data_IF_480908750586
#
_entry.id   IF_480908750586
#
_cell.length_a   1.000
_cell.length_b   1.000
_cell.length_c   1.000
_cell.angle_alpha   90.00
_cell.angle_beta   90.00
_cell.angle_gamma   90.00
#
_symmetry.space_group_name_H-M   'P 1'
#
loop_
_entity.id
_entity.type
_entity.pdbx_description
1 polymer ?
#
# COMPACT_ATOMS: atom_id res chain seq x y z
N UNK A 1 -14.40 11.75 21.48
CA UNK A 1 -13.31 10.67 21.36
C UNK A 1 -14.44 9.41 20.27
N UNK A 2 -13.56 8.68 18.75
CA UNK A 2 -14.45 8.13 18.00
C UNK A 2 -14.54 6.69 19.37
N UNK A 3 -15.82 6.04 19.22
CA UNK A 3 -15.78 4.94 19.71
C UNK A 3 -14.74 3.75 18.34
N UNK A 4 -13.73 2.93 18.69
CA UNK A 4 -12.95 2.89 17.94
C UNK A 4 -13.70 1.48 17.90
N UNK A 5 -14.72 1.08 16.80
CA UNK A 5 -14.87 -0.18 16.12
C UNK A 5 -13.50 -0.25 15.45
N UNK A 6 -12.56 -1.22 15.79
CA UNK A 6 -11.46 -1.70 15.12
C UNK A 6 -11.85 -2.22 13.52
N UNK A 7 -11.51 -1.71 12.27
CA UNK A 7 -11.74 -2.18 11.21
C UNK A 7 -11.46 -3.84 11.02
N UNK A 8 -11.81 -4.21 10.80
CA UNK A 8 -11.66 -5.87 10.45
C UNK A 8 -10.32 -6.01 9.50
N UNK A 9 -9.10 -6.57 9.91
CA UNK A 9 -8.12 -6.40 8.76
C UNK A 9 -8.14 -6.84 7.25
N UNK A 10 -9.68 -7.84 7.08
CA UNK A 10 -9.96 -7.97 6.08
C UNK A 10 -10.41 -6.89 4.89
N UNK A 11 -11.19 -5.99 6.11
CA UNK A 11 -11.50 -4.90 5.50
C UNK A 11 -10.81 -4.15 5.22
N UNK A 12 -9.76 -3.62 5.94
CA UNK A 12 -8.69 -2.77 5.72
C UNK A 12 -7.94 -3.19 4.25
N UNK A 13 -7.52 -4.34 4.24
CA UNK A 13 -7.13 -4.78 2.77
C UNK A 13 -8.58 -4.65 1.60
N UNK A 14 -9.70 -4.56 2.00
CA UNK A 14 -10.14 -4.59 0.54
C UNK A 14 -10.10 -2.57 0.70
N UNK A 15 -10.72 -2.01 1.54
CA UNK A 15 -10.86 -0.31 1.55
C UNK A 15 -9.70 0.40 0.46
N UNK A 16 -8.44 0.21 -0.10
CA UNK A 16 -7.59 0.49 -1.33
C UNK A 16 -8.74 0.12 -2.59
N UNK A 17 -9.01 -1.22 -2.99
CA UNK A 17 -9.75 -1.32 -3.97
C UNK A 17 -10.73 -0.57 -4.31
N UNK A 18 -11.94 -0.48 -3.37
CA UNK A 18 -12.77 0.69 -3.18
C UNK A 18 -12.56 1.61 -3.95
N UNK A 19 -11.21 2.52 -3.51
CA UNK A 19 -10.56 3.56 -3.71
C UNK A 19 -10.63 3.79 -5.25
N UNK A 20 -9.47 3.02 -5.64
CA UNK A 20 -9.28 2.33 -6.68
C UNK A 20 -10.85 2.16 -7.82
N UNK A 21 -11.76 1.90 -7.41
CA UNK A 21 -13.03 1.51 -8.05
C UNK A 21 -13.60 3.12 -8.05
N UNK A 22 -13.88 3.51 -7.29
CA UNK A 22 -14.13 5.42 -6.99
C UNK A 22 -13.39 5.85 -8.15
N UNK A 23 -12.04 5.66 -8.57
CA UNK A 23 -11.23 6.57 -9.46
C UNK A 23 -11.54 6.27 -10.77
N UNK A 24 -12.38 5.22 -11.06
CA UNK A 24 -13.08 4.75 -12.23
C UNK A 24 -15.09 5.57 -12.79
N UNK A 25 -15.26 6.44 -11.63
CA UNK A 25 -16.68 6.86 -12.04
C UNK A 25 -16.37 8.16 -11.96
N UNK A 26 -17.17 8.48 -12.97
CA UNK A 26 -17.67 9.84 -13.02
C UNK A 26 -17.48 10.94 -11.83
N UNK A 27 -16.83 11.84 -11.37
CA UNK A 27 -17.31 12.85 -9.91
C UNK A 27 -18.78 13.59 -10.75
N UNK A 28 -19.35 13.84 -12.05
CA UNK A 28 -20.47 14.05 -12.39
C UNK A 28 -21.65 13.48 -11.56
N UNK A 29 -21.68 11.94 -11.93
CA UNK A 29 -22.17 10.95 -11.29
C UNK A 29 -23.01 11.07 -9.80
N UNK A 30 -24.16 11.71 -9.46
CA UNK A 30 -24.38 11.82 -8.27
C UNK A 30 -24.45 10.87 -6.97
N UNK A 31 -24.01 9.59 -7.06
CA UNK A 31 -23.78 8.51 -6.17
C UNK A 31 -23.02 7.33 -6.94
N UNK A 32 -23.05 6.65 -6.06
CA UNK A 32 -22.53 4.84 -6.53
C UNK A 32 -23.48 4.12 -5.61
N UNK A 33 -24.40 3.33 -6.11
CA UNK A 33 -24.85 2.05 -5.31
C UNK A 33 -23.70 0.98 -4.91
N UNK A 34 -24.21 0.34 -3.54
CA UNK A 34 -23.60 -0.67 -2.94
C UNK A 34 -22.99 -1.89 -3.96
N UNK A 35 -23.98 -2.13 -5.00
CA UNK A 35 -24.71 -3.47 -6.29
C UNK A 35 -23.26 -2.72 -7.17
N UNK A 36 -22.80 -1.64 -7.62
CA UNK A 36 -22.12 -1.08 -8.70
C UNK A 36 -20.54 -1.22 -8.12
N UNK A 37 -20.72 -0.23 -7.12
CA UNK A 37 -19.22 -0.64 -6.35
C UNK A 37 -19.02 -2.15 -6.08
N UNK A 38 -19.15 -2.80 -5.71
CA UNK A 38 -19.16 -4.68 -5.98
C UNK A 38 -18.99 -5.45 -7.10
N UNK A 39 -19.75 -4.71 -7.86
CA UNK A 39 -19.06 -5.40 -9.42
C UNK A 39 -17.55 -4.90 -10.01
N UNK A 40 -17.50 -3.61 -9.71
CA UNK A 40 -16.55 -2.71 -9.80
C UNK A 40 -15.37 -3.42 -9.03
N UNK A 41 -15.62 -3.76 -7.94
CA UNK A 41 -14.71 -3.86 -6.88
C UNK A 41 -14.27 -5.85 -6.84
N UNK A 42 -15.14 -6.54 -7.87
CA UNK A 42 -15.93 -8.04 -8.14
C UNK A 42 -15.45 -9.16 -6.57
N UNK A 43 -16.77 -8.01 -5.33
CA UNK A 43 -17.10 -8.21 -4.49
C UNK A 43 -18.77 -8.61 -4.42
N UNK A 44 -19.21 -9.19 -3.15
CA UNK A 44 -20.80 -8.81 -3.33
C UNK A 44 -21.04 -7.96 -2.62
N UNK A 45 -22.45 -7.42 -2.99
CA UNK A 45 -22.81 -6.10 -2.58
C UNK A 45 -22.78 -6.23 -0.63
N UNK A 46 -23.29 -7.46 -0.24
CA UNK A 46 -23.43 -7.40 1.12
C UNK A 46 -21.78 -6.41 1.97
N UNK A 47 -21.06 -7.24 1.28
CA UNK A 47 -19.68 -6.96 1.73
C UNK A 47 -19.14 -5.47 1.61
N UNK A 48 -19.20 -5.12 0.41
CA UNK A 48 -19.64 -3.92 0.07
C UNK A 48 -20.35 -2.89 1.42
N UNK A 49 -21.77 -3.26 1.79
CA UNK A 49 -22.05 -2.74 2.68
C UNK A 49 -21.44 -2.81 4.27
N UNK A 50 -20.98 -4.01 4.11
CA UNK A 50 -20.27 -4.25 5.91
C UNK A 50 -19.47 -3.34 5.60
N UNK A 51 -18.18 -3.40 4.59
CA UNK A 51 -17.18 -2.87 4.91
C UNK A 51 -17.27 -1.35 4.93
N UNK A 52 -18.23 -0.68 4.46
CA UNK A 52 -18.41 0.67 4.40
C UNK A 52 -18.88 1.45 5.58
N UNK A 53 -19.62 0.38 6.68
CA UNK A 53 -20.29 0.43 7.75
C UNK A 53 -19.60 0.71 8.63
N UNK A 54 -18.37 0.24 8.94
CA UNK A 54 -17.37 0.64 9.58
C UNK A 54 -16.67 2.16 9.79
N UNK A 55 -16.68 2.70 8.08
CA UNK A 55 -16.55 4.18 7.88
C UNK A 55 -17.52 4.84 8.15
N UNK A 56 -18.72 4.61 9.06
CA UNK A 56 -19.81 5.37 9.53
C UNK A 56 -21.09 5.54 9.17
N UNK A 57 -21.98 6.20 8.94
CA UNK A 57 -23.13 5.82 8.25
C UNK A 57 -23.18 6.90 7.08
N UNK A 58 -22.67 6.01 6.01
CA UNK A 58 -22.74 6.77 4.73
C UNK A 58 -23.66 6.10 3.82
N UNK A 59 -24.24 6.92 2.88
CA UNK A 59 -24.96 7.06 2.11
C UNK A 59 -26.50 6.61 2.33
N UNK A 60 -27.40 7.36 1.09
CA UNK A 60 -28.74 7.79 1.12
C UNK A 60 -29.69 6.65 0.45
N UNK A 61 -30.81 6.10 1.24
CA UNK A 61 -31.45 4.99 0.25
C UNK A 61 -32.44 5.27 -0.88
N UNK A 62 -32.19 5.05 -1.77
CA UNK A 62 -32.42 5.11 -3.39
C UNK A 62 -31.38 5.94 -4.36
N UNK A 63 -30.38 6.70 -3.41
CA UNK A 63 -28.99 7.52 -3.87
C UNK A 63 -28.00 6.50 -4.14
N UNK A 64 -27.29 5.41 -3.16
CA UNK A 64 -26.58 5.13 -2.97
C UNK A 64 -25.44 6.21 -2.16
N UNK A 65 -24.17 5.80 -2.09
CA UNK A 65 -23.10 7.09 -1.68
C UNK A 65 -22.68 7.98 -2.16
N UNK A 66 -22.63 8.97 -2.23
CA UNK A 66 -21.83 10.44 -2.75
C UNK A 66 -20.07 10.03 -2.89
N UNK A 67 -20.18 10.12 -3.71
CA UNK A 67 -18.53 9.36 -4.53
C UNK A 67 -17.70 10.65 -3.93
N UNK A 68 -17.46 12.02 -3.68
CA UNK A 68 -16.69 12.37 -3.08
C UNK A 68 -16.67 12.56 -1.41
N UNK A 69 -17.57 12.19 -1.04
CA UNK A 69 -17.60 12.11 0.47
C UNK A 69 -17.20 10.59 0.81
N UNK A 70 -17.40 9.44 0.13
CA UNK A 70 -16.71 8.19 0.26
C UNK A 70 -15.21 7.78 0.02
N UNK A 71 -14.70 8.60 -1.23
CA UNK A 71 -13.62 8.85 -1.25
C UNK A 71 -12.68 9.90 -0.59
N UNK A 72 -13.56 10.68 0.36
CA UNK A 72 -12.68 11.42 1.33
C UNK A 72 -12.79 10.58 2.67
N UNK A 73 -13.46 9.86 3.01
CA UNK A 73 -13.80 9.26 3.90
C UNK A 73 -12.63 7.61 3.94
N UNK A 74 -12.63 7.08 2.63
CA UNK A 74 -11.77 6.04 2.47
C UNK A 74 -10.32 6.90 2.38
N UNK A 75 -9.95 7.77 2.09
CA UNK A 75 -8.64 8.56 2.06
C UNK A 75 -8.32 8.64 3.81
N UNK A 76 -9.50 9.04 4.41
CA UNK A 76 -8.96 9.36 5.90
C UNK A 76 -8.93 8.02 6.79
N UNK A 77 -9.51 7.47 6.31
CA UNK A 77 -9.50 6.06 7.34
C UNK A 77 -7.54 5.57 6.85
N UNK A 78 -8.01 5.81 5.69
CA UNK A 78 -6.18 5.46 4.94
C UNK A 78 -5.27 5.89 5.59
N UNK A 79 -5.15 6.82 6.44
CA UNK A 79 -4.35 7.84 6.48
C UNK A 79 -3.56 8.70 5.39
N UNK A 80 -4.19 8.73 4.25
CA UNK A 80 -3.64 9.56 2.83
C UNK A 80 -3.84 10.76 2.90
N UNK A 81 -4.44 11.57 3.91
CA UNK A 81 -5.11 13.18 3.61
C UNK A 81 -3.60 14.16 3.79
N UNK A 82 -3.01 13.44 5.09
CA UNK A 82 -1.24 14.22 5.44
C UNK A 82 -0.07 13.61 4.75
N UNK A 83 -0.68 12.71 3.64
CA UNK A 83 0.25 11.83 3.05
C UNK A 83 1.49 10.97 3.71
N UNK A 84 2.20 10.08 3.61
CA UNK A 84 3.49 9.44 4.30
C UNK A 84 4.88 9.48 3.58
N UNK A 85 5.54 10.02 4.50
CA UNK A 85 7.21 9.97 4.01
C UNK A 85 7.52 8.23 3.77
N UNK A 86 8.06 7.72 2.93
CA UNK A 86 8.63 6.61 2.67
C UNK A 86 9.89 6.74 2.28
N UNK A 87 10.93 5.63 2.36
CA UNK A 87 12.74 5.46 1.89
C UNK A 87 12.36 3.69 1.09
N UNK A 88 13.65 3.78 0.44
CA UNK A 88 13.54 2.46 -0.73
C UNK A 88 14.92 2.47 -0.34
N UNK A 89 15.32 0.95 0.43
CA UNK A 89 16.37 0.19 0.26
C UNK A 89 16.71 -0.53 -0.54
N UNK A 90 17.84 -0.74 -1.41
CA UNK A 90 18.00 -1.85 -2.32
C UNK A 90 17.66 -0.82 -3.48
N UNK A 91 18.72 -0.33 -4.24
CA UNK A 91 18.29 0.24 -5.15
C UNK A 91 18.67 -0.41 -6.67
N UNK A 92 18.39 -2.03 -6.98
CA UNK A 92 18.65 -2.33 -7.90
C UNK A 92 17.31 -2.46 -9.24
N UNK A 93 16.97 -3.26 -9.89
CA UNK A 93 16.34 -3.11 -11.06
C UNK A 93 14.93 -3.08 -10.15
N UNK A 94 14.56 -3.40 -9.39
CA UNK A 94 13.16 -3.63 -8.86
C UNK A 94 12.98 -2.22 -7.87
N UNK A 95 14.16 -1.86 -6.82
CA UNK A 95 14.07 -0.29 -6.39
C UNK A 95 14.14 0.78 -7.31
N UNK A 96 14.96 0.99 -8.18
CA UNK A 96 14.99 1.61 -9.35
C UNK A 96 13.56 2.16 -9.94
N UNK A 97 12.67 0.50 -10.07
CA UNK A 97 11.28 0.69 -10.86
C UNK A 97 10.40 1.15 -10.14
N UNK A 98 10.50 0.99 -8.47
CA UNK A 98 9.43 1.33 -7.25
C UNK A 98 9.66 3.07 -7.40
N UNK A 99 11.46 3.41 -7.05
CA UNK A 99 11.35 4.79 -7.31
C UNK A 99 10.59 5.74 -8.48
N UNK A 100 10.54 5.45 -9.64
CA UNK A 100 10.10 5.98 -11.18
C UNK A 100 7.84 5.74 -10.60
N UNK A 101 7.62 5.07 -9.91
CA UNK A 101 6.55 4.78 -9.90
C UNK A 101 5.29 6.05 -9.24
N UNK A 102 5.11 6.89 -10.13
CA UNK A 102 3.88 7.97 -10.12
C UNK A 102 2.86 7.60 -8.75
N UNK A 103 2.81 6.27 -9.31
CA UNK A 103 1.57 5.83 -8.42
C UNK A 103 1.28 5.73 -6.76
N UNK A 104 2.78 5.96 -5.93
CA UNK A 104 3.14 6.30 -4.72
C UNK A 104 2.71 7.62 -4.10
N UNK A 105 3.00 8.61 -5.61
CA UNK A 105 2.75 10.08 -5.19
C UNK A 105 1.39 10.36 -5.43
N UNK A 106 0.20 9.67 -6.09
CA UNK A 106 -0.88 9.89 -6.28
C UNK A 106 -1.50 9.61 -5.05
N UNK A 107 -1.35 8.26 -4.65
CA UNK A 107 -2.02 7.71 -3.25
C UNK A 107 -1.39 8.63 -2.23
N UNK A 108 -0.28 9.65 -1.59
CA UNK A 108 -0.35 10.23 -0.84
C UNK A 108 0.78 9.63 -0.23
N UNK A 109 1.66 8.86 -1.40
CA UNK A 109 3.34 8.42 -0.71
C UNK A 109 4.06 8.68 -0.77
N UNK A 110 5.06 10.03 -0.39
CA UNK A 110 6.31 10.64 -0.52
C UNK A 110 7.83 9.72 -0.68
N UNK A 111 8.22 9.17 -2.00
CA UNK A 111 9.35 9.03 -1.91
C UNK A 111 10.33 9.83 -1.49
N UNK A 112 10.77 9.68 -0.28
CA UNK A 112 11.85 11.42 0.09
C UNK A 112 13.83 10.65 0.58
N UNK A 113 13.72 9.41 0.26
CA UNK A 113 15.22 8.85 0.64
C UNK A 113 15.50 7.37 -0.64
N UNK A 114 16.52 7.56 -0.91
CA UNK A 114 17.10 6.11 -1.54
C UNK A 114 18.24 5.78 -1.35
N UNK A 115 18.35 4.44 -0.75
CA UNK A 115 19.80 3.85 0.01
C UNK A 115 20.20 2.39 -0.64
N UNK A 116 21.54 2.07 -0.40
CA UNK A 116 22.19 0.92 -1.41
C UNK A 116 23.60 1.63 -0.92
N UNK A 117 24.26 -0.03 -0.80
CA UNK A 117 25.56 0.12 -0.12
C UNK A 117 26.52 -0.12 -1.37
N UNK A 118 26.42 -0.26 -2.16
CA UNK A 118 26.79 -0.59 -3.77
C UNK A 118 27.72 0.56 -4.12
N UNK A 119 28.94 1.04 -3.65
CA UNK A 119 29.63 2.23 -3.72
C UNK A 119 29.49 2.97 -5.18
N UNK A 120 29.36 1.98 -6.22
CA UNK A 120 29.11 2.61 -7.24
C UNK A 120 27.65 3.61 -7.83
N UNK A 121 27.07 2.50 -6.79
CA UNK A 121 25.66 3.63 -7.33
C UNK A 121 25.20 5.01 -6.35
N UNK A 122 26.17 5.03 -4.98
CA UNK A 122 25.86 6.16 -4.59
C UNK A 122 26.40 7.21 -5.31
N UNK A 123 25.94 7.97 -4.80
CA UNK A 123 25.99 9.93 -5.30
C UNK A 123 25.14 9.80 -6.80
N UNK A 124 24.78 8.96 -7.55
CA UNK A 124 23.99 8.80 -9.02
C UNK A 124 22.53 9.40 -8.52
N UNK A 125 21.60 9.16 -8.98
CA UNK A 125 20.30 9.91 -9.64
C UNK A 125 19.72 8.40 -9.46
N UNK A 126 18.40 8.68 -8.97
CA UNK A 126 17.03 7.70 -9.74
C UNK A 126 16.23 8.66 -9.42
N UNK A 127 14.78 8.38 -10.21
CA UNK A 127 13.52 9.20 -10.15
C UNK A 127 13.70 10.93 -9.41
N UNK A 128 14.94 11.66 -9.66
CA UNK A 128 15.52 13.05 -9.09
C UNK A 128 15.78 12.88 -7.59
N UNK A 129 16.13 11.71 -7.64
CA UNK A 129 16.31 11.83 -6.10
C UNK A 129 18.07 10.85 -5.95
N UNK A 130 18.91 11.43 -5.04
CA UNK A 130 20.09 11.37 -4.65
C UNK A 130 20.59 9.72 -3.93
N UNK A 131 21.13 8.33 -4.89
CA UNK A 131 21.02 7.22 -3.82
C UNK A 131 22.16 7.93 -2.65
N UNK A 132 21.84 7.56 -1.27
CA UNK A 132 22.85 7.60 -0.36
C UNK A 132 23.25 5.97 0.24
N UNK A 133 24.32 5.92 0.81
CA UNK A 133 24.89 5.08 1.66
C UNK A 133 24.15 4.29 2.72
N UNK A 134 23.93 3.77 3.44
CA UNK A 134 22.42 2.98 4.38
C UNK A 134 23.20 3.76 5.83
N UNK A 135 24.44 3.84 5.96
CA UNK A 135 24.78 4.94 6.80
C UNK A 135 24.24 6.30 7.18
N UNK A 136 23.54 6.91 5.93
CA UNK A 136 22.63 7.83 6.26
C UNK A 136 21.14 7.72 7.02
N UNK A 137 20.72 6.58 6.31
CA UNK A 137 19.58 6.01 6.94
C UNK A 137 18.62 7.13 8.16
N UNK A 138 19.43 6.79 9.40
CA UNK A 138 18.89 7.44 10.93
C UNK A 138 18.88 8.66 10.56
N UNK A 139 19.31 9.79 10.28
CA UNK A 139 19.63 11.06 9.90
C UNK A 139 18.46 11.58 8.81
N UNK A 140 18.42 10.45 7.91
CA UNK A 140 16.97 10.53 7.13
C UNK A 140 15.63 10.59 7.29
N UNK A 141 15.72 9.58 8.07
CA UNK A 141 14.51 8.98 9.00
C UNK A 141 13.97 9.83 9.74
N UNK A 142 14.89 10.55 10.60
CA UNK A 142 14.50 11.78 11.56
C UNK A 142 14.05 12.96 11.14
N UNK A 143 15.00 13.69 9.74
CA UNK A 143 15.13 14.84 9.15
C UNK A 143 13.50 15.05 8.01
N UNK A 144 12.88 13.52 7.48
CA UNK A 144 11.86 13.69 6.95
C UNK A 144 10.56 12.69 7.74
N UNK A 145 10.80 12.30 9.09
CA UNK A 145 9.86 11.25 9.85
C UNK A 145 9.00 10.46 8.98
N UNK A 146 10.10 9.60 8.40
CA UNK A 146 9.68 8.39 7.25
C UNK A 146 8.66 7.55 8.49
N UNK A 147 7.80 7.08 8.14
CA UNK A 147 6.64 6.22 8.25
C UNK A 147 6.83 5.04 7.59
N UNK A 148 7.33 4.84 6.92
CA UNK A 148 7.22 3.72 5.69
C UNK A 148 8.65 3.37 5.22
N UNK A 149 9.13 1.94 5.51
CA UNK A 149 10.70 1.43 4.60
C UNK A 149 10.07 0.60 3.66
N UNK A 150 10.76 0.93 2.47
CA UNK A 150 10.47 -0.41 1.07
C UNK A 150 11.66 -1.03 1.09
N UNK A 151 11.94 -2.27 1.29
CA UNK A 151 13.06 -3.43 1.03
C UNK A 151 12.99 -3.59 -0.14
N UNK A 152 13.91 -3.74 -0.99
CA UNK A 152 14.34 -4.52 -2.08
C UNK A 152 15.43 -4.80 -2.32
N UNK A 153 16.03 -4.97 -1.20
CA UNK A 153 16.83 -5.85 -1.40
C UNK A 153 17.20 -6.95 -1.60
N UNK A 154 18.58 -8.13 -1.76
CA UNK A 154 18.67 -9.36 -1.67
C UNK A 154 18.21 -10.16 -0.48
N UNK A 155 17.41 -11.32 -0.51
CA UNK A 155 17.18 -12.01 1.13
C UNK A 155 18.35 -11.91 2.42
N UNK A 156 19.65 -11.94 1.90
CA UNK A 156 20.22 -12.31 2.95
C UNK A 156 20.65 -10.58 3.75
N UNK A 157 20.07 -9.88 3.40
CA UNK A 157 20.35 -8.32 3.64
C UNK A 157 18.84 -7.68 4.45
N UNK A 158 17.70 -7.81 4.27
CA UNK A 158 16.61 -7.86 4.20
C UNK A 158 16.45 -7.55 5.72
N UNK A 159 16.76 -8.83 6.20
CA UNK A 159 16.87 -8.46 8.09
C UNK A 159 17.06 -7.84 8.48
N UNK A 160 18.70 -7.23 8.41
CA UNK A 160 19.88 -6.27 8.90
C UNK A 160 19.17 -5.01 8.55
N UNK A 161 18.70 -4.51 6.86
CA UNK A 161 17.54 -3.35 6.54
C UNK A 161 16.53 -2.88 7.35
N UNK A 162 15.55 -4.45 7.64
CA UNK A 162 14.41 -3.66 8.27
C UNK A 162 14.85 -3.84 9.92
N UNK A 163 15.84 -4.22 10.54
CA UNK A 163 16.24 -3.76 11.75
C UNK A 163 16.47 -2.48 12.13
N UNK A 164 17.66 -1.98 11.20
CA UNK A 164 17.83 -0.86 11.12
C UNK A 164 16.55 0.27 10.84
N UNK A 165 15.42 0.00 10.15
CA UNK A 165 14.21 1.05 9.92
C UNK A 165 13.35 0.50 10.79
N UNK A 166 13.35 -0.19 11.17
CA UNK A 166 12.77 0.17 12.80
C UNK A 166 13.25 0.55 13.94
N UNK A 167 14.87 0.58 14.09
CA UNK A 167 15.76 1.16 15.15
C UNK A 167 15.42 2.65 14.56
N UNK A 168 15.21 2.97 13.50
CA UNK A 168 15.00 4.23 13.07
C UNK A 168 13.39 5.41 13.50
N UNK A 169 12.73 4.19 13.79
CA UNK A 169 12.06 4.77 14.11
C UNK A 169 10.61 4.10 13.30
N UNK A 170 10.88 3.58 12.10
CA UNK A 170 9.85 3.12 10.75
C UNK A 170 8.87 2.35 11.38
N UNK A 171 7.57 2.37 11.18
CA UNK A 171 6.54 1.54 11.66
C UNK A 171 5.85 0.64 10.98
N UNK A 172 6.03 0.94 9.63
CA UNK A 172 5.47 -0.05 8.80
C UNK A 172 6.70 -0.52 7.59
N UNK A 173 6.71 -1.35 7.08
CA UNK A 173 7.32 -1.65 5.93
C UNK A 173 6.91 -3.01 4.74
N UNK A 174 7.09 -2.49 3.91
CA UNK A 174 6.51 -2.88 2.63
C UNK A 174 8.11 -3.79 2.11
N UNK A 175 8.02 -5.45 1.90
CA UNK A 175 9.15 -5.92 2.02
C UNK A 175 8.69 -6.89 0.66
N UNK A 176 9.63 -6.84 -0.37
CA UNK A 176 9.82 -7.32 -1.67
C UNK A 176 10.99 -8.09 -1.67
N UNK A 177 12.09 -8.26 -0.83
CA UNK A 177 12.94 -9.53 -0.44
C UNK A 177 12.20 -10.65 -0.57
N UNK A 178 12.42 -12.04 -1.01
CA UNK A 178 11.89 -13.13 -1.19
C UNK A 178 12.39 -14.13 0.35
N UNK A 179 12.29 -13.36 0.92
CA UNK A 179 12.09 -13.87 2.59
C UNK A 179 11.55 -13.43 3.95
N UNK A 180 11.10 -14.32 4.25
CA UNK A 180 10.23 -13.57 5.94
C UNK A 180 11.06 -13.41 6.60
N UNK A 181 11.02 -11.83 6.72
CA UNK A 181 11.02 -11.00 8.12
C UNK A 181 10.67 -11.43 9.40
N UNK A 182 11.67 -11.39 10.19
CA UNK A 182 10.91 -11.81 11.72
C UNK A 182 10.06 -11.00 12.03
N UNK A 183 8.90 -11.07 12.92
CA UNK A 183 7.48 -9.88 13.68
C UNK A 183 8.63 -9.15 14.42
N UNK A 184 8.15 -7.76 14.70
CA UNK A 184 8.47 -7.10 15.62
C UNK A 184 7.10 -6.70 16.16
N UNK A 185 7.43 -6.52 17.92
CA UNK A 185 5.62 -5.90 18.05
C UNK A 185 5.70 -4.32 17.72
N UNK A 186 4.40 -3.84 17.42
CA UNK A 186 4.02 -2.37 16.96
C UNK A 186 4.72 -2.05 15.65
N UNK A 187 5.48 -3.31 14.78
CA UNK A 187 5.16 -2.81 13.59
C UNK A 187 4.82 -3.86 12.75
N UNK A 188 4.10 -3.05 11.35
CA UNK A 188 3.95 -4.10 10.66
C UNK A 188 4.45 -4.42 8.92
N UNK A 189 4.57 -5.41 9.06
CA UNK A 189 5.73 -6.20 7.52
C UNK A 189 4.39 -6.91 6.74
N UNK A 190 3.94 -6.08 5.75
CA UNK A 190 3.82 -6.82 4.61
C UNK A 190 5.02 -7.39 3.26
N UNK A 191 4.87 -8.60 3.22
CA UNK A 191 5.86 -9.06 2.14
C UNK A 191 4.78 -8.66 0.84
N UNK A 192 5.75 -8.91 0.11
CA UNK A 192 5.01 -9.21 -1.83
C UNK A 192 5.80 -9.78 -2.86
N UNK A 193 5.41 -10.92 -2.31
CA UNK A 193 6.04 -12.03 -3.57
C UNK A 193 5.72 -12.18 -5.02
N UNK A 194 5.92 -11.71 -6.03
CA UNK A 194 5.60 -11.89 -7.19
C UNK A 194 5.34 -13.35 -7.62
N UNK A 195 6.38 -13.99 -7.51
CA UNK A 195 6.82 -15.41 -7.77
C UNK A 195 5.31 -16.26 -7.28
N UNK A 196 5.09 -15.60 -5.69
CA UNK A 196 4.16 -16.36 -5.67
C UNK A 196 2.70 -16.29 -5.86
N UNK A 197 2.55 -14.85 -6.76
CA UNK A 197 1.52 -14.54 -7.23
C UNK A 197 1.29 -15.19 -8.68
N UNK A 198 1.93 -15.34 -9.41
CA UNK A 198 2.49 -16.43 -10.38
C UNK A 198 2.33 -17.46 -10.34
N UNK A 199 2.75 -18.51 -9.31
CA UNK A 199 2.14 -19.62 -8.84
C UNK A 199 1.01 -19.36 -8.53
N UNK A 200 0.17 -18.95 -7.75
CA UNK A 200 -1.26 -18.78 -7.58
C UNK A 200 -1.98 -18.87 -9.00
N UNK A 201 -1.49 -17.92 -10.07
CA UNK A 201 -2.33 -18.22 -11.44
C UNK A 201 -1.77 -19.57 -11.69
N UNK A 202 -0.92 -19.69 -12.01
CA UNK A 202 -0.45 -21.68 -12.28
C UNK A 202 -1.62 -22.53 -12.28
N UNK A 203 -1.46 -22.51 -10.83
CA UNK A 203 -2.82 -23.19 -10.62
C UNK A 203 -3.95 -23.81 -10.74
N UNK A 204 -4.24 -22.29 -11.37
CA UNK A 204 -6.03 -22.63 -12.33
C UNK A 204 -5.90 -22.25 -14.06
N UNK A 205 -4.90 -22.72 -14.22
CA UNK A 205 -3.99 -23.07 -15.26
C UNK A 205 -4.50 -24.93 -15.47
N UNK A 206 -4.00 -25.46 -14.99
CA UNK A 206 -4.22 -27.11 -14.41
C UNK A 206 -5.91 -27.29 -13.98
N UNK A 207 -6.92 -26.34 -14.30
CA UNK A 207 -8.02 -26.30 -13.87
C UNK A 207 -9.16 -25.76 -14.27
N UNK A 208 -10.11 -26.32 -14.78
CA UNK A 208 -11.23 -25.72 -15.85
C UNK A 208 -11.15 -24.79 -14.35
N UNK A 209 -11.26 -22.83 -15.17
CA UNK A 209 -11.70 -21.55 -14.31
C UNK A 209 -12.99 -21.98 -13.94
N UNK A 210 -13.04 -21.76 -12.48
CA UNK A 210 -14.73 -21.76 -11.98
C UNK A 210 -15.57 -21.01 -12.94
N UNK A 211 -16.46 -21.41 -13.61
CA UNK A 211 -17.00 -20.42 -14.19
C UNK A 211 -18.18 -19.59 -13.60
N UNK A 212 -17.97 -18.18 -13.40
CA UNK A 212 -18.10 -17.05 -12.84
C UNK A 212 -19.94 -17.51 -12.85
N UNK A 213 -20.36 -17.40 -11.71
CA UNK A 213 -21.74 -17.70 -10.92
C UNK A 213 -22.64 -16.64 -12.32
N UNK A 214 -22.87 -17.15 -13.08
CA UNK A 214 -23.90 -15.63 -13.86
C UNK A 214 -25.39 -15.17 -12.91
#
# INVERSE_FOLDING_TARGET
>A
MKENKKIPPATVKRLPLYLQCLDQVSDDDIGISSSKLAELAKVNDAQVRRDLSYLGTLGTRGVGYDISTLRNQLQLELGLVEGWSAVIVGIGNLGSALAHYGGFREKGFGIVGLFDDDPKKINSQVAGLVIKPLTDLEKYCEKFNVAIGIIATPGEYAQGVADQLIGCGVRSILNFAPVLLKNVPDVQIRSVDLSQELQILSYYLDRPVLKAVD
#
